data_IF_427906564450
#
_entry.id   IF_427906564450
#
_cell.length_a   1.000
_cell.length_b   1.000
_cell.length_c   1.000
_cell.angle_alpha   90.00
_cell.angle_beta   90.00
_cell.angle_gamma   90.00
#
_symmetry.space_group_name_H-M   'P 1'
#
loop_
_entity.id
_entity.type
_entity.pdbx_description
1 polymer ?
#
# COMPACT_ATOMS: atom_id res chain seq x y z
N UNK A 1 -67.60 54.04 -14.00
CA UNK A 1 -67.50 55.06 -15.33
C UNK A 1 -66.30 55.54 -16.06
N UNK A 2 -65.67 55.14 -17.39
CA UNK A 2 -64.53 55.35 -17.89
C UNK A 2 -63.57 54.22 -17.63
N UNK A 3 -63.77 53.06 -18.74
CA UNK A 3 -62.35 52.10 -18.94
C UNK A 3 -61.26 53.03 -19.65
N UNK A 4 -59.77 52.64 -19.39
CA UNK A 4 -58.87 53.45 -20.11
C UNK A 4 -57.99 51.65 -20.59
N UNK A 5 -58.42 51.65 -21.69
CA UNK A 5 -57.95 50.80 -22.40
C UNK A 5 -56.27 51.41 -22.92
N UNK A 6 -55.44 50.48 -22.13
CA UNK A 6 -53.83 51.08 -22.67
C UNK A 6 -53.37 49.50 -23.94
N UNK A 7 -53.08 50.97 -24.91
CA UNK A 7 -52.43 49.98 -25.71
C UNK A 7 -51.20 49.60 -25.97
N UNK A 8 -50.39 48.34 -26.08
CA UNK A 8 -49.25 48.18 -26.10
C UNK A 8 -49.03 47.83 -27.22
N UNK A 9 -47.65 48.71 -27.78
CA UNK A 9 -47.23 48.33 -29.39
C UNK A 9 -46.35 47.13 -29.18
N UNK A 10 -46.60 46.24 -30.18
CA UNK A 10 -45.83 44.70 -30.29
C UNK A 10 -44.43 45.20 -31.22
N UNK A 11 -43.09 44.92 -30.31
CA UNK A 11 -42.20 44.90 -31.00
C UNK A 11 -41.92 43.12 -31.85
N UNK A 12 -41.01 43.35 -32.92
CA UNK A 12 -40.83 41.91 -33.09
C UNK A 12 -39.61 41.38 -32.58
N UNK A 13 -39.73 40.35 -32.20
CA UNK A 13 -39.09 39.39 -31.90
C UNK A 13 -37.89 38.59 -32.62
N UNK A 14 -36.58 39.27 -32.64
CA UNK A 14 -35.32 39.07 -33.67
C UNK A 14 -34.98 37.51 -33.22
N UNK A 15 -35.25 35.96 -33.60
CA UNK A 15 -35.01 35.03 -33.03
C UNK A 15 -33.60 35.15 -33.67
N UNK A 16 -32.83 35.07 -32.53
CA UNK A 16 -31.64 34.26 -32.50
C UNK A 16 -31.05 33.07 -32.43
N UNK A 17 -30.80 32.72 -33.41
CA UNK A 17 -30.69 30.79 -33.52
C UNK A 17 -28.87 30.74 -33.27
N UNK A 18 -28.96 30.66 -31.02
CA UNK A 18 -27.64 30.74 -31.16
C UNK A 18 -27.68 28.79 -31.48
N UNK A 19 -26.69 28.70 -32.80
CA UNK A 19 -25.88 27.17 -32.54
C UNK A 19 -24.97 26.87 -31.96
N UNK A 20 -25.41 26.12 -30.65
CA UNK A 20 -24.75 25.22 -30.41
C UNK A 20 -23.92 24.39 -30.98
N UNK A 21 -22.92 24.91 -30.87
CA UNK A 21 -21.54 23.99 -31.48
C UNK A 21 -21.44 22.46 -30.06
N UNK A 22 -22.11 21.75 -30.32
CA UNK A 22 -22.00 20.16 -29.96
C UNK A 22 -20.76 19.78 -29.79
N UNK A 23 -19.34 20.34 -29.06
CA UNK A 23 -18.66 19.55 -28.86
C UNK A 23 -18.46 17.89 -28.65
N UNK A 24 -18.59 17.21 -30.34
CA UNK A 24 -18.56 15.80 -29.91
C UNK A 24 -17.42 15.26 -29.51
N UNK A 25 -17.70 14.87 -28.26
CA UNK A 25 -16.77 14.03 -27.23
C UNK A 25 -16.66 12.66 -28.48
N UNK A 26 -16.16 12.67 -28.90
CA UNK A 26 -15.25 11.47 -29.85
C UNK A 26 -14.87 10.06 -28.58
N UNK A 27 -16.79 9.47 -28.54
CA UNK A 27 -16.85 7.95 -28.27
C UNK A 27 -16.02 6.91 -28.92
N UNK A 28 -14.75 6.01 -28.89
CA UNK A 28 -14.48 5.96 -30.02
C UNK A 28 -15.59 4.66 -30.35
N UNK A 29 -16.52 4.40 -31.68
CA UNK A 29 -17.22 3.02 -30.96
C UNK A 29 -16.45 1.82 -30.97
N UNK A 30 -16.65 0.95 -30.75
CA UNK A 30 -15.61 -0.29 -30.78
C UNK A 30 -15.98 -1.03 -31.37
N UNK A 31 -16.19 -0.99 -32.16
CA UNK A 31 -16.69 -1.61 -33.85
C UNK A 31 -15.58 -1.05 -34.80
N UNK A 32 -15.47 0.52 -34.63
CA UNK A 32 -14.41 0.94 -35.74
C UNK A 32 -12.76 0.37 -34.63
N UNK A 33 -12.81 0.46 -33.63
CA UNK A 33 -11.73 -0.04 -33.01
C UNK A 33 -11.17 -1.91 -33.64
N UNK A 34 -12.55 -2.47 -32.94
CA UNK A 34 -12.16 -4.17 -33.69
C UNK A 34 -11.74 -3.74 -35.65
N UNK A 35 -12.15 -3.05 -35.80
CA UNK A 35 -12.20 -3.47 -37.40
C UNK A 35 -10.64 -2.86 -37.44
N UNK A 36 -10.11 -1.84 -37.10
CA UNK A 36 -9.08 -1.04 -37.47
C UNK A 36 -7.78 -1.81 -36.80
N UNK A 37 -8.15 -3.30 -35.77
CA UNK A 37 -7.04 -3.88 -35.27
C UNK A 37 -7.13 -4.78 -36.09
N UNK A 38 -7.97 -5.61 -37.11
CA UNK A 38 -8.39 -6.95 -38.02
C UNK A 38 -7.11 -6.83 -38.96
N UNK A 39 -6.74 -5.12 -39.19
CA UNK A 39 -5.68 -4.58 -40.50
C UNK A 39 -4.43 -4.55 -40.25
N UNK A 40 -3.84 -4.53 -38.14
CA UNK A 40 -3.02 -3.89 -37.91
C UNK A 40 -2.29 -5.16 -37.85
N UNK A 41 -0.88 -4.86 -37.99
CA UNK A 41 0.21 -5.85 -37.58
C UNK A 41 0.67 -5.35 -35.86
N UNK A 42 0.60 -6.85 -35.01
CA UNK A 42 0.90 -6.56 -33.75
C UNK A 42 1.75 -5.39 -33.38
N UNK A 43 2.66 -4.93 -33.85
CA UNK A 43 3.60 -4.18 -33.88
C UNK A 43 2.49 -2.38 -34.06
N UNK A 44 1.88 -2.32 -34.99
CA UNK A 44 1.61 -1.32 -34.87
C UNK A 44 0.11 -1.03 -33.98
N UNK A 45 -0.18 -2.42 -33.68
CA UNK A 45 -1.21 -2.33 -32.37
C UNK A 45 -0.71 -1.85 -30.96
N UNK A 46 0.67 -2.40 -30.99
CA UNK A 46 0.89 -2.47 -29.53
C UNK A 46 1.54 -0.97 -29.28
N UNK A 47 2.14 -0.36 -30.47
CA UNK A 47 2.64 0.88 -30.77
C UNK A 47 1.42 1.94 -30.50
N UNK A 48 0.31 1.81 -30.71
CA UNK A 48 -0.58 2.53 -30.78
C UNK A 48 -1.60 2.30 -29.31
N UNK A 49 -0.94 1.48 -28.79
CA UNK A 49 -1.81 1.27 -27.26
C UNK A 49 -1.02 2.08 -26.19
N UNK A 50 0.36 2.05 -26.76
CA UNK A 50 1.57 2.78 -25.63
C UNK A 50 1.24 3.85 -25.93
N UNK A 51 1.34 4.74 -27.02
CA UNK A 51 1.20 5.76 -27.34
C UNK A 51 -0.11 6.33 -26.70
N UNK A 52 -1.56 5.92 -26.46
CA UNK A 52 -2.73 6.12 -26.11
C UNK A 52 -2.72 6.00 -24.23
N UNK A 53 -1.72 5.01 -23.91
CA UNK A 53 -1.49 4.93 -22.67
C UNK A 53 -0.82 6.12 -22.00
N UNK A 54 0.23 6.41 -23.23
CA UNK A 54 1.10 7.47 -22.46
C UNK A 54 -0.03 8.78 -22.44
N UNK A 55 -0.54 9.03 -23.22
CA UNK A 55 -1.90 10.08 -23.12
C UNK A 55 -3.10 9.95 -22.01
N UNK A 56 -2.62 8.95 -21.18
CA UNK A 56 -3.28 8.36 -19.88
C UNK A 56 -4.66 8.30 -20.47
N UNK A 57 -5.30 8.08 -22.17
CA UNK A 57 -6.11 7.67 -22.74
C UNK A 57 -6.22 6.20 -22.27
N UNK A 58 -6.29 5.21 -20.83
CA UNK A 58 -6.38 4.02 -20.56
C UNK A 58 -7.03 3.03 -21.61
N UNK A 59 -8.69 3.24 -20.89
CA UNK A 59 -9.65 2.70 -21.74
C UNK A 59 -9.24 2.35 -23.20
N UNK A 60 -9.14 3.08 -23.89
CA UNK A 60 -8.79 3.11 -25.44
C UNK A 60 -7.39 2.13 -25.69
N UNK A 61 -6.52 2.94 -24.53
CA UNK A 61 -5.05 1.89 -25.25
C UNK A 61 -5.38 0.59 -24.69
N UNK A 62 -5.66 0.11 -23.76
CA UNK A 62 -6.11 -1.30 -23.17
C UNK A 62 -6.70 -1.80 -24.84
N UNK A 63 -7.26 -1.37 -25.19
CA UNK A 63 -8.06 -2.47 -26.21
C UNK A 63 -6.84 -3.15 -27.24
N UNK A 64 -6.06 -2.21 -27.89
CA UNK A 64 -4.54 -2.36 -28.21
C UNK A 64 -3.74 -3.09 -27.75
N UNK A 65 -3.84 -3.05 -26.37
CA UNK A 65 -2.58 -3.66 -25.43
C UNK A 65 -3.31 -5.11 -25.66
N UNK A 66 -4.34 -5.59 -25.21
CA UNK A 66 -4.97 -6.33 -24.92
C UNK A 66 -5.35 -7.16 -26.07
N UNK A 67 -5.37 -7.18 -27.51
CA UNK A 67 -5.56 -7.88 -28.85
C UNK A 67 -4.11 -8.45 -28.53
N UNK A 68 -3.00 -7.38 -28.62
CA UNK A 68 -1.64 -7.98 -28.87
C UNK A 68 -1.53 -8.98 -27.96
N UNK A 69 -1.89 -9.06 -26.75
CA UNK A 69 -1.20 -9.64 -25.58
C UNK A 69 -2.00 -10.98 -25.33
N UNK A 70 -3.12 -10.97 -26.26
CA UNK A 70 -4.35 -12.06 -26.24
C UNK A 70 -4.06 -13.30 -27.79
N UNK A 71 -4.07 -12.10 -28.54
CA UNK A 71 -3.82 -13.23 -29.97
C UNK A 71 -2.01 -13.45 -29.66
N UNK A 72 -1.44 -13.19 -29.36
CA UNK A 72 0.08 -13.44 -29.09
C UNK A 72 0.35 -13.65 -28.18
N UNK A 73 0.27 -14.31 -27.31
CA UNK A 73 0.21 -14.65 -26.05
C UNK A 73 1.67 -15.49 -25.92
N UNK A 74 2.26 -16.09 -27.20
CA UNK A 74 3.60 -16.84 -26.79
C UNK A 74 4.29 -15.94 -27.41
N UNK A 75 4.72 -15.21 -28.17
CA UNK A 75 4.92 -13.94 -28.71
C UNK A 75 6.05 -12.99 -27.45
N UNK A 76 7.05 -12.71 -27.79
CA UNK A 76 7.62 -11.63 -27.46
C UNK A 76 6.93 -10.27 -26.61
N UNK A 77 6.50 -9.73 -27.99
CA UNK A 77 5.59 -8.44 -28.00
C UNK A 77 4.53 -9.31 -27.15
N UNK A 78 3.75 -10.33 -27.21
CA UNK A 78 2.80 -10.44 -26.66
C UNK A 78 2.47 -10.64 -25.05
N UNK A 79 3.69 -11.04 -24.70
CA UNK A 79 4.45 -11.01 -23.26
C UNK A 79 4.48 -9.84 -22.83
N UNK A 80 5.15 -8.71 -23.73
CA UNK A 80 5.38 -7.32 -23.00
C UNK A 80 4.27 -6.38 -23.34
N UNK A 81 3.34 -6.88 -24.11
CA UNK A 81 2.00 -6.19 -23.88
C UNK A 81 0.95 -6.48 -22.83
N UNK A 82 1.12 -7.68 -22.34
CA UNK A 82 0.36 -8.78 -21.17
C UNK A 82 1.03 -8.07 -19.78
N UNK A 83 2.73 -7.26 -19.60
CA UNK A 83 2.74 -6.62 -18.49
C UNK A 83 2.59 -5.09 -18.48
N UNK A 84 2.55 -4.42 -20.17
CA UNK A 84 2.19 -2.90 -20.26
C UNK A 84 0.47 -2.82 -20.19
N UNK A 85 -0.27 -3.83 -19.89
CA UNK A 85 -1.75 -3.89 -20.07
C UNK A 85 -2.02 -3.67 -18.61
N UNK A 86 -0.82 -4.42 -17.55
CA UNK A 86 -0.89 -4.56 -15.96
C UNK A 86 -0.52 -2.97 -15.71
N UNK A 87 0.10 -2.08 -15.94
CA UNK A 87 1.04 -1.19 -15.99
C UNK A 87 0.11 -0.37 -16.08
N UNK A 88 -1.03 0.13 -17.23
CA UNK A 88 -1.88 0.56 -17.29
C UNK A 88 -3.05 1.02 -16.39
N UNK A 89 -3.23 -0.44 -15.80
CA UNK A 89 -4.19 -0.27 -14.37
C UNK A 89 -3.47 0.51 -12.80
N UNK A 90 -2.43 0.15 -13.11
CA UNK A 90 -2.03 0.19 -12.20
C UNK A 90 -1.25 1.96 -12.09
N UNK A 91 -1.16 2.88 -13.00
CA UNK A 91 -0.94 4.34 -13.58
C UNK A 91 -2.12 4.87 -13.64
N UNK A 92 -3.48 4.07 -13.64
CA UNK A 92 -4.79 4.91 -13.60
C UNK A 92 -4.97 4.90 -11.92
N UNK A 93 -4.53 4.75 -11.38
CA UNK A 93 -4.18 4.88 -9.80
C UNK A 93 -5.98 4.87 -9.07
N UNK A 94 -6.78 4.21 -9.20
CA UNK A 94 -8.39 4.33 -9.01
C UNK A 94 -8.12 2.40 -8.25
N UNK A 95 -8.92 2.28 -7.12
CA UNK A 95 -9.60 1.69 -6.36
C UNK A 95 -9.64 0.03 -7.47
N UNK A 96 -10.37 0.44 -8.48
CA UNK A 96 -10.56 -1.11 -9.77
C UNK A 96 -9.11 -0.65 -10.34
N UNK A 97 -8.85 -0.26 -10.67
CA UNK A 97 -7.46 0.12 -11.58
C UNK A 97 -6.27 -1.19 -10.89
N UNK A 98 -6.30 -0.85 -9.29
CA UNK A 98 -5.07 -1.90 -8.63
C UNK A 98 -5.62 -3.05 -8.47
N UNK A 99 -6.99 -3.67 -8.39
CA UNK A 99 -7.41 -4.77 -8.69
C UNK A 99 -7.13 -5.01 -9.80
N UNK A 100 -7.41 -4.69 -10.80
CA UNK A 100 -6.79 -5.31 -11.79
C UNK A 100 -5.96 -5.85 -12.74
N UNK A 101 -4.61 -4.15 -11.73
CA UNK A 101 -3.18 -4.82 -11.98
C UNK A 101 -3.21 -5.75 -11.51
N UNK A 102 -3.59 -5.83 -9.90
CA UNK A 102 -3.00 -6.97 -9.08
C UNK A 102 -3.45 -8.53 -9.84
N UNK A 103 -4.78 -8.71 -10.46
CA UNK A 103 -5.08 -9.56 -11.62
C UNK A 103 -4.38 -10.18 -12.37
N UNK A 104 -3.57 -9.08 -13.31
CA UNK A 104 -2.86 -8.90 -14.31
C UNK A 104 -1.03 -9.57 -14.14
N UNK A 105 -0.87 -9.07 -13.00
CA UNK A 105 0.46 -9.24 -12.86
C UNK A 105 0.48 -10.84 -11.99
N UNK A 106 -0.42 -11.20 -11.30
CA UNK A 106 -0.27 -12.45 -10.82
C UNK A 106 -0.29 -13.72 -12.36
N UNK A 107 -1.42 -13.58 -12.86
CA UNK A 107 -2.23 -14.28 -14.35
C UNK A 107 -0.33 -13.82 -15.18
N UNK A 108 0.31 -13.14 -15.00
CA UNK A 108 2.15 -12.90 -16.28
C UNK A 108 2.57 -14.12 -15.39
N UNK A 109 2.62 -13.53 -14.34
CA UNK A 109 3.69 -14.74 -13.60
C UNK A 109 3.20 -16.30 -13.16
N UNK A 110 1.71 -16.40 -13.30
CA UNK A 110 1.78 -17.80 -13.35
C UNK A 110 1.68 -18.67 -15.14
N UNK A 111 1.36 -17.25 -15.51
CA UNK A 111 2.15 -18.10 -17.30
C UNK A 111 3.23 -18.35 -17.26
N UNK A 112 4.10 -17.30 -16.99
CA UNK A 112 5.61 -17.49 -17.48
C UNK A 112 6.64 -16.95 -16.13
N UNK A 113 6.78 -18.17 -15.63
CA UNK A 113 7.20 -18.24 -14.38
C UNK A 113 8.48 -18.00 -14.67
N UNK A 114 9.61 -18.46 -15.69
CA UNK A 114 10.64 -18.55 -16.28
C UNK A 114 10.99 -16.94 -16.96
N UNK A 115 10.10 -16.74 -17.17
CA UNK A 115 10.12 -15.05 -17.87
C UNK A 115 11.09 -13.53 -17.07
N UNK A 116 12.52 -13.17 -18.00
CA UNK A 116 13.18 -12.18 -17.64
C UNK A 116 12.56 -11.64 -16.25
N UNK A 117 11.68 -10.98 -16.77
CA UNK A 117 10.75 -9.60 -16.26
C UNK A 117 9.27 -10.39 -15.30
N UNK A 118 9.76 -11.77 -14.75
CA UNK A 118 8.77 -12.01 -13.32
C UNK A 118 9.35 -11.40 -12.38
N UNK A 119 10.42 -11.19 -12.17
CA UNK A 119 11.12 -9.88 -10.55
C UNK A 119 10.05 -8.59 -10.95
N UNK A 120 10.26 -7.80 -12.21
CA UNK A 120 9.41 -6.86 -12.23
C UNK A 120 8.03 -7.15 -11.79
N UNK A 121 6.89 -7.98 -12.65
CA UNK A 121 5.55 -8.59 -12.00
C UNK A 121 5.37 -8.75 -10.65
N UNK A 122 6.51 -9.37 -9.84
CA UNK A 122 6.61 -9.22 -8.75
C UNK A 122 6.79 -8.03 -7.86
N UNK A 123 7.39 -7.29 -8.26
CA UNK A 123 8.10 -5.82 -7.90
C UNK A 123 6.60 -4.92 -7.63
N UNK A 124 6.11 -5.17 -9.16
CA UNK A 124 4.84 -4.14 -9.14
C UNK A 124 3.65 -4.97 -8.56
N UNK A 125 3.61 -5.93 -8.12
CA UNK A 125 2.24 -6.58 -7.32
C UNK A 125 2.48 -6.38 -6.29
N UNK A 126 3.91 -6.57 -5.14
CA UNK A 126 3.58 -5.62 -3.98
C UNK A 126 3.58 -4.33 -4.62
N UNK A 127 3.91 -3.18 -5.07
CA UNK A 127 3.79 -1.75 -5.39
C UNK A 127 2.12 -1.73 -5.20
N UNK A 128 1.14 -2.66 -5.28
CA UNK A 128 0.01 -2.50 -5.81
C UNK A 128 -0.88 -2.43 -4.23
N UNK A 129 -0.28 -3.75 -3.74
CA UNK A 129 -0.55 -3.85 -1.78
C UNK A 129 -0.41 -2.43 -1.21
N UNK A 130 1.22 -2.46 -1.49
CA UNK A 130 1.47 -1.00 -1.05
C UNK A 130 0.78 0.31 -1.29
N UNK A 131 0.22 0.46 -2.28
CA UNK A 131 -0.22 1.80 -2.88
C UNK A 131 -1.52 1.83 -1.63
N UNK A 132 -2.21 0.51 -1.29
CA UNK A 132 -3.74 0.21 -0.83
C UNK A 132 -3.29 -0.15 0.69
N UNK A 133 -2.21 0.06 1.41
CA UNK A 133 -1.95 -0.17 2.84
C UNK A 133 -2.39 0.86 3.37
N UNK A 134 -3.21 0.80 4.50
CA UNK A 134 -4.02 1.93 5.41
C UNK A 134 -2.66 2.41 6.74
N UNK A 135 -3.31 3.18 7.09
CA UNK A 135 -2.64 3.79 8.64
C UNK A 135 -2.65 2.41 9.50
N UNK A 136 -2.20 2.74 10.45
CA UNK A 136 -1.85 1.41 11.39
C UNK A 136 -3.09 1.11 12.24
N UNK A 137 -3.51 2.00 12.46
CA UNK A 137 -4.99 1.57 13.35
C UNK A 137 -6.50 1.55 12.39
N UNK A 138 -5.69 0.95 11.20
CA UNK A 138 -6.53 0.47 10.36
C UNK A 138 -6.45 -1.29 9.60
N UNK A 139 -7.40 -1.84 8.99
CA UNK A 139 -6.92 -3.15 8.10
C UNK A 139 -5.70 -3.18 7.73
N UNK A 140 -4.88 -4.39 7.74
CA UNK A 140 -3.52 -4.23 7.66
C UNK A 140 -3.42 -5.49 6.53
N UNK A 141 -4.57 -5.79 6.19
CA UNK A 141 -4.40 -6.80 4.98
C UNK A 141 -3.32 -6.99 3.73
N UNK A 142 -3.83 -5.46 3.19
CA UNK A 142 -2.75 -5.17 2.03
C UNK A 142 -1.42 -4.72 2.38
N UNK A 143 -0.98 -4.19 3.81
CA UNK A 143 0.49 -3.99 4.30
C UNK A 143 1.22 -6.12 4.48
N UNK A 144 0.37 -6.18 4.85
CA UNK A 144 0.51 -7.72 5.14
C UNK A 144 1.09 -8.46 3.34
N UNK A 145 0.17 -8.37 2.57
CA UNK A 145 0.21 -8.66 1.05
C UNK A 145 1.39 -7.92 0.62
N UNK A 146 1.59 -6.88 0.46
CA UNK A 146 3.24 -5.55 0.35
C UNK A 146 4.00 -6.34 0.72
N UNK A 147 4.60 -6.68 2.07
CA UNK A 147 5.50 -7.36 2.73
C UNK A 147 5.95 -8.82 2.54
N UNK A 148 4.70 -9.46 2.23
CA UNK A 148 4.84 -10.67 1.93
C UNK A 148 5.57 -10.74 0.23
N UNK A 149 5.25 -9.89 -0.56
CA UNK A 149 5.46 -9.83 -1.97
C UNK A 149 7.05 -9.43 -1.92
N UNK A 150 7.22 -8.18 -1.19
CA UNK A 150 8.64 -7.54 -1.59
C UNK A 150 9.82 -8.93 -1.01
N UNK A 151 8.94 -9.54 0.42
CA UNK A 151 10.04 -10.44 1.03
C UNK A 151 10.50 -11.97 -0.38
N UNK A 152 9.16 -12.36 -1.08
CA UNK A 152 9.22 -13.05 -1.93
C UNK A 152 10.44 -12.75 -2.87
N UNK A 153 10.29 -11.35 -3.84
CA UNK A 153 11.23 -10.51 -4.49
C UNK A 153 12.76 -10.57 -3.88
N UNK A 154 12.57 -10.35 -2.89
CA UNK A 154 14.32 -10.23 -2.08
C UNK A 154 14.85 -11.61 -2.09
N UNK A 155 14.02 -13.15 -1.74
CA UNK A 155 14.41 -13.91 -1.62
C UNK A 155 14.34 -14.84 -3.25
N UNK A 156 13.80 -14.97 -3.95
CA UNK A 156 13.68 -15.43 -4.90
C UNK A 156 14.35 -14.74 -6.51
N UNK A 157 14.66 -13.59 -5.98
CA UNK A 157 14.88 -12.87 -7.33
C UNK A 157 16.50 -11.69 -6.83
N UNK A 158 17.52 -12.04 -5.65
CA UNK A 158 18.26 -11.41 -5.10
C UNK A 158 19.35 -10.32 -6.12
N UNK A 159 19.51 -11.02 -7.14
CA UNK A 159 20.08 -9.84 -8.48
C UNK A 159 19.33 -9.29 -9.23
N UNK A 160 17.98 -8.96 -8.87
CA UNK A 160 17.19 -7.70 -9.97
C UNK A 160 17.63 -6.64 -9.67
N UNK A 161 17.36 -5.67 -10.22
CA UNK A 161 17.42 -4.10 -10.18
C UNK A 161 16.51 -3.80 -9.16
N UNK A 162 15.40 -4.39 -8.72
CA UNK A 162 14.64 -3.85 -7.87
C UNK A 162 14.79 -4.03 -6.36
N UNK A 163 15.62 -4.93 -5.88
CA UNK A 163 16.01 -5.36 -4.81
C UNK A 163 16.41 -4.15 -3.61
N UNK A 164 16.67 -3.14 -3.82
CA UNK A 164 17.09 -2.18 -3.00
C UNK A 164 15.72 -1.50 -2.62
N UNK A 165 14.75 -1.30 -3.66
CA UNK A 165 13.80 -0.49 -3.62
C UNK A 165 12.58 -1.27 -2.66
N UNK A 166 12.73 -2.59 -2.98
CA UNK A 166 11.59 -3.59 -2.04
C UNK A 166 12.36 -3.65 -1.03
N UNK A 167 13.57 -3.78 -0.61
CA UNK A 167 14.20 -4.07 0.89
C UNK A 167 14.16 -2.70 1.60
N UNK A 168 14.04 -1.42 1.49
CA UNK A 168 13.21 -0.58 1.85
C UNK A 168 11.89 -0.59 2.23
N UNK A 169 11.11 -0.83 0.87
CA UNK A 169 9.44 -0.49 1.42
C UNK A 169 9.46 -2.17 2.08
N UNK A 170 9.62 -3.27 1.88
CA UNK A 170 9.64 -4.45 3.12
C UNK A 170 10.10 -3.96 4.40
N UNK A 171 11.12 -3.07 4.77
CA UNK A 171 10.80 -2.49 6.19
C UNK A 171 10.00 -1.78 6.49
N UNK A 172 9.58 -0.38 5.70
CA UNK A 172 8.35 -0.26 5.96
C UNK A 172 7.13 -0.56 6.03
N UNK A 173 6.92 -1.53 5.25
CA UNK A 173 5.24 -3.03 5.69
C UNK A 173 5.43 -3.12 6.99
N UNK A 174 7.11 -3.59 7.27
CA UNK A 174 7.16 -4.26 8.69
C UNK A 174 6.82 -3.31 10.07
N UNK A 175 7.42 -1.83 9.83
CA UNK A 175 7.29 -1.21 11.05
C UNK A 175 5.65 -0.91 10.87
N UNK A 176 5.02 -0.72 9.90
CA UNK A 176 3.54 -0.50 9.84
C UNK A 176 2.83 -1.37 10.41
N UNK A 177 3.14 -2.88 10.43
CA UNK A 177 2.28 -3.77 11.30
C UNK A 177 3.06 -4.06 12.66
N UNK A 178 4.29 -3.43 12.87
CA UNK A 178 4.51 -3.72 14.35
C UNK A 178 4.07 -2.05 14.99
N UNK A 179 3.72 -1.00 14.29
CA UNK A 179 2.99 0.39 14.90
C UNK A 179 1.66 -0.57 15.26
N UNK A 180 1.10 -1.41 14.70
CA UNK A 180 -0.48 -1.84 14.53
C UNK A 180 -0.16 -2.85 15.76
N UNK A 181 0.25 -3.54 16.04
CA UNK A 181 0.41 -4.83 17.07
C UNK A 181 1.28 -3.33 18.32
N UNK A 182 1.57 -2.53 18.61
CA UNK A 182 1.48 -1.79 19.42
C UNK A 182 0.16 -1.06 19.70
N UNK A 183 -0.33 -0.28 18.77
CA UNK A 183 -1.60 0.35 19.00
C UNK A 183 -2.26 -0.84 19.72
N UNK A 184 -2.45 -1.78 19.55
CA UNK A 184 -3.27 -2.93 19.69
C UNK A 184 -3.05 -3.48 21.33
N UNK A 185 -2.04 -3.33 21.53
CA UNK A 185 -1.10 -3.12 23.29
C UNK A 185 -1.34 -2.24 23.51
N UNK A 186 -1.89 -0.92 23.58
CA UNK A 186 -1.81 0.23 24.38
C UNK A 186 -3.39 0.17 24.44
N UNK A 187 -3.90 0.11 23.32
CA UNK A 187 -5.77 -0.13 24.10
C UNK A 187 -5.89 -1.34 24.68
N UNK A 188 -5.49 -2.38 24.70
CA UNK A 188 -5.30 -3.18 25.65
C UNK A 188 -5.14 -2.70 27.35
N UNK A 189 -3.72 -1.40 27.10
CA UNK A 189 -3.08 -1.56 28.59
C UNK A 189 -4.21 -0.08 29.15
N UNK A 190 -4.67 0.52 28.17
CA UNK A 190 -5.89 1.59 28.68
C UNK A 190 -7.36 0.84 28.98
N UNK A 191 -7.60 -0.27 28.64
CA UNK A 191 -8.91 -0.66 29.00
C UNK A 191 -8.43 -1.76 30.58
N UNK A 192 -7.35 -1.42 31.18
CA UNK A 192 -6.72 -2.52 32.19
C UNK A 192 -6.68 -3.85 31.88
N UNK A 193 -6.76 -4.54 31.15
CA UNK A 193 -6.51 -5.63 30.39
C UNK A 193 -5.18 -6.03 29.74
N UNK A 194 -4.38 -5.91 31.37
CA UNK A 194 -2.72 -5.92 31.18
C UNK A 194 -2.34 -7.01 30.35
N UNK A 195 -2.84 -8.31 30.65
CA UNK A 195 -2.67 -9.46 30.30
C UNK A 195 -2.28 -9.70 28.66
N UNK A 196 -3.72 -9.01 28.20
CA UNK A 196 -3.67 -8.95 26.72
C UNK A 196 -2.98 -8.20 26.24
N UNK A 197 -2.15 -7.15 26.71
CA UNK A 197 -1.24 -5.93 26.39
C UNK A 197 -0.01 -6.25 26.56
N UNK A 198 0.42 -7.14 27.33
CA UNK A 198 1.65 -8.02 27.72
C UNK A 198 1.76 -8.99 26.30
N UNK A 199 0.84 -9.88 26.34
CA UNK A 199 0.96 -10.54 24.85
C UNK A 199 1.08 -10.82 23.44
N UNK A 200 0.66 -9.10 23.38
CA UNK A 200 0.55 -8.33 22.22
C UNK A 200 2.05 -7.82 22.00
N UNK A 201 2.83 -7.03 23.31
CA UNK A 201 4.22 -6.65 22.99
C UNK A 201 4.75 -8.23 23.10
N UNK A 202 5.19 -8.74 23.56
CA UNK A 202 5.28 -10.20 23.26
C UNK A 202 5.33 -10.71 22.22
N UNK A 203 4.16 -10.67 21.24
CA UNK A 203 4.19 -10.98 19.79
C UNK A 203 4.77 -9.71 18.68
N UNK A 204 4.88 -8.33 19.39
CA UNK A 204 5.37 -7.89 18.48
C UNK A 204 7.14 -8.04 18.76
N UNK A 205 7.66 -8.12 20.17
CA UNK A 205 9.39 -8.02 19.83
C UNK A 205 9.49 -9.41 19.26
N UNK A 206 8.97 -10.53 19.08
CA UNK A 206 8.89 -11.61 18.60
C UNK A 206 9.09 -11.48 16.67
N UNK A 207 7.70 -10.80 16.05
CA UNK A 207 7.66 -10.81 15.24
C UNK A 207 8.25 -8.97 14.16
N UNK A 208 9.19 -8.49 14.80
CA UNK A 208 9.14 -7.19 14.39
C UNK A 208 10.52 -7.05 15.74
N UNK A 209 11.43 -7.74 15.33
CA UNK A 209 12.77 -7.41 16.15
C UNK A 209 13.41 -6.22 15.64
N UNK A 210 13.48 -5.53 14.68
CA UNK A 210 13.71 -4.43 13.70
C UNK A 210 12.74 -2.79 13.73
N UNK A 211 11.74 -3.20 15.14
CA UNK A 211 10.70 -2.36 14.78
C UNK A 211 11.21 -0.83 15.11
N UNK A 212 11.06 0.22 14.30
CA UNK A 212 12.12 1.42 14.32
C UNK A 212 11.59 2.47 15.79
N UNK A 213 10.78 1.86 16.27
CA UNK A 213 10.10 2.61 17.98
C UNK A 213 10.19 1.42 19.05
N UNK A 214 11.56 0.85 18.35
CA UNK A 214 11.47 -0.74 19.64
C UNK A 214 11.51 0.16 21.22
N UNK A 215 12.21 1.40 20.98
CA UNK A 215 12.55 2.02 22.62
C UNK A 215 11.24 2.25 23.43
N UNK A 216 9.91 2.94 22.06
CA UNK A 216 8.63 3.07 22.78
C UNK A 216 7.86 1.92 23.29
N UNK A 217 8.17 0.63 22.04
CA UNK A 217 7.09 -0.73 22.77
C UNK A 217 8.29 -1.11 24.46
N UNK A 218 9.37 -1.06 24.18
CA UNK A 218 9.94 -1.68 25.47
C UNK A 218 9.37 -0.33 26.89
N UNK A 219 9.32 0.62 26.69
CA UNK A 219 8.83 1.49 27.84
C UNK A 219 7.62 1.18 27.89
N UNK A 220 6.39 1.21 27.05
CA UNK A 220 5.09 0.60 27.74
C UNK A 220 5.08 -0.61 27.97
N UNK A 221 5.38 -2.01 27.35
CA UNK A 221 5.70 -3.30 27.97
C UNK A 221 6.51 -3.26 29.93
N UNK A 222 7.33 -2.62 30.44
CA UNK A 222 7.99 -2.26 30.89
C UNK A 222 6.78 -2.30 32.05
N UNK A 223 6.58 -0.90 31.64
CA UNK A 223 5.07 -0.20 32.35
C UNK A 223 3.77 -1.46 32.39
N UNK A 224 3.66 -2.38 31.64
CA UNK A 224 2.48 -3.37 31.34
C UNK A 224 3.25 -4.33 32.59
N UNK A 225 4.31 -4.77 32.33
CA UNK A 225 4.83 -5.58 33.51
C UNK A 225 4.89 -5.29 34.47
N UNK A 226 4.72 -3.63 35.31
CA UNK A 226 4.53 -3.35 36.42
C UNK A 226 3.23 -3.63 36.89
N UNK A 227 2.34 -3.17 36.02
CA UNK A 227 0.71 -2.98 36.81
C UNK A 227 0.54 -4.76 36.98
N UNK A 228 1.23 -5.66 36.11
CA UNK A 228 1.24 -6.97 36.27
C UNK A 228 1.32 -7.33 38.19
N UNK A 229 2.25 -6.70 38.42
CA UNK A 229 3.38 -7.26 39.85
C UNK A 229 4.43 -7.71 39.34
N UNK A 230 4.68 -7.59 37.96
CA UNK A 230 6.21 -8.26 37.65
C UNK A 230 7.08 -7.86 37.58
N UNK A 231 7.45 -7.29 38.44
CA UNK A 231 8.62 -6.27 38.72
C UNK A 231 9.96 -6.61 38.11
N UNK A 232 10.54 -8.04 38.35
CA UNK A 232 11.45 -8.31 37.63
C UNK A 232 11.34 -8.46 36.27
N UNK A 233 10.24 -8.78 35.65
CA UNK A 233 9.99 -8.69 34.06
C UNK A 233 10.56 -7.10 33.28
N UNK A 234 9.54 -6.32 34.34
CA UNK A 234 9.60 -5.12 33.78
C UNK A 234 11.31 -4.30 34.09
N UNK A 235 12.02 -4.46 34.86
CA UNK A 235 13.00 -4.31 35.10
C UNK A 235 14.11 -4.94 33.80
N UNK A 236 14.09 -5.88 33.39
CA UNK A 236 14.74 -6.24 32.32
C UNK A 236 14.28 -5.35 30.90
N UNK A 237 12.87 -5.04 30.87
CA UNK A 237 12.75 -4.90 29.75
C UNK A 237 13.15 -3.10 29.99
N UNK A 238 13.01 -1.99 30.62
CA UNK A 238 13.78 -0.70 31.48
C UNK A 238 15.24 -1.32 31.53
N UNK A 239 16.22 -2.08 31.48
CA UNK A 239 17.37 -2.65 31.40
C UNK A 239 17.82 -2.63 29.77
N UNK A 240 17.13 -3.27 29.50
CA UNK A 240 17.10 -2.90 27.83
C UNK A 240 17.08 -2.03 27.11
N UNK A 241 15.91 -1.38 27.45
CA UNK A 241 15.55 -0.09 26.77
C UNK A 241 16.46 0.92 27.39
N UNK A 242 17.70 0.96 28.27
CA UNK A 242 18.53 1.65 28.79
C UNK A 242 20.26 1.48 27.76
N UNK A 243 20.01 0.14 27.70
CA UNK A 243 21.34 -0.09 27.18
C UNK A 243 21.36 -0.48 25.72
N UNK A 244 20.16 -0.31 25.00
CA UNK A 244 20.22 -0.42 23.39
C UNK A 244 19.31 0.86 22.76
N UNK A 245 19.43 1.77 23.66
CA UNK A 245 18.63 3.45 23.72
C UNK A 245 19.25 3.91 24.37
N UNK A 246 20.39 4.52 24.72
CA UNK A 246 21.01 5.49 25.63
C UNK A 246 20.51 6.74 25.46
N UNK A 247 19.87 7.64 24.23
CA UNK A 247 19.68 8.52 24.02
C UNK A 247 17.90 8.34 23.90
N UNK A 248 17.03 7.42 23.90
CA UNK A 248 15.85 7.39 24.51
C UNK A 248 14.96 8.64 25.49
N UNK A 249 13.89 9.38 24.84
CA UNK A 249 13.29 9.90 25.79
C UNK A 249 12.70 9.54 26.92
N UNK A 250 12.25 8.22 26.62
CA UNK A 250 11.70 7.39 27.57
C UNK A 250 12.06 7.08 28.95
N UNK A 251 14.00 7.38 28.75
CA UNK A 251 14.40 7.21 30.07
C UNK A 251 14.05 7.95 31.28
N UNK A 252 13.97 9.08 30.79
CA UNK A 252 13.96 10.29 32.04
C UNK A 252 11.99 9.58 32.53
N UNK A 253 11.44 8.96 31.59
CA UNK A 253 10.50 8.52 32.30
C UNK A 253 10.37 7.03 33.08
N UNK A 254 11.25 6.74 33.61
CA UNK A 254 11.51 5.21 34.16
C UNK A 254 11.37 5.46 35.78
N UNK A 255 10.93 4.54 36.42
CA UNK A 255 11.22 4.85 37.87
C UNK A 255 12.61 4.50 38.42
N UNK A 256 13.02 5.22 39.10
CA UNK A 256 14.51 5.89 39.81
C UNK A 256 14.43 3.61 39.99
N UNK A 257 15.96 3.55 39.89
CA UNK A 257 16.22 2.08 40.38
C UNK A 257 15.86 1.74 41.60
N UNK A 258 15.62 0.61 41.95
CA UNK A 258 15.35 0.43 43.88
C UNK A 258 16.78 0.40 44.04
N UNK A 259 16.85 1.11 45.04
CA UNK A 259 18.43 1.09 45.58
C UNK A 259 18.14 -0.42 46.24
N UNK A 260 19.65 -1.05 45.59
CA UNK A 260 19.73 -2.44 46.17
C UNK A 260 19.24 -2.80 47.84
N UNK A 261 18.24 -3.99 47.62
CA UNK A 261 17.87 -4.23 49.08
C UNK A 261 19.26 -4.07 49.83
N UNK A 262 19.63 -3.15 50.60
CA UNK A 262 20.85 -3.11 51.36
C UNK A 262 20.84 -4.39 51.79
N UNK A 263 21.77 -5.22 51.68
CA UNK A 263 22.46 -6.64 52.19
C UNK A 263 21.83 -6.70 53.63
N UNK A 264 21.39 -7.53 53.70
CA UNK A 264 20.83 -7.41 55.21
C UNK A 264 21.79 -8.04 55.69
N UNK A 265 22.00 -7.50 57.28
CA UNK A 265 23.08 -7.52 58.10
C UNK A 265 22.50 -8.60 58.63
N UNK A 266 22.98 -9.63 57.79
CA UNK A 266 23.35 -11.14 58.49
C UNK A 266 24.97 -11.23 59.02
N UNK A 267 25.62 -10.62 59.59
CA UNK A 267 26.72 -10.59 59.77
C UNK A 267 26.61 -9.71 62.03
N UNK A 268 25.75 -10.14 62.47
CA UNK A 268 26.64 -9.80 63.61
C UNK A 268 25.87 -10.57 64.94
N UNK A 269 25.90 -11.49 64.90
CA UNK A 269 25.25 -12.54 66.75
C UNK A 269 25.56 -13.69 66.18
N UNK A 270 27.07 -13.92 66.33
CA UNK A 270 27.71 -14.95 67.03
C UNK A 270 29.19 -14.58 67.98
#
# INVERSE_FOLDING_TARGET
MFHRTLRIPAAPAVLALAVLGCAACSSTDPSSVTRELLTMSKEEAYARGEALVSKRKYESGRQYLRFVAENYANDALGKQAALRLADSFFEEKTALGYVEAQGRYKDFRSRYPSHPRSDYALFRLAQVSDRQAEKPDRDQANTRLAAQSYRELLQNYPGSPYTAEARGRYRAMLDLLAEHEFLVAQYYFKRGAWEASRSRFEGLFAAFPEYSRMEKALYWAGVTERRLGRDEDARTLFERLRRDYPESRFLGKLPKPAEPAAAAKVAAVL
#
